data_IF_860365661029
#
_entry.id   IF_860365661029
#
_cell.length_a   1.000
_cell.length_b   1.000
_cell.length_c   1.000
_cell.angle_alpha   90.00
_cell.angle_beta   90.00
_cell.angle_gamma   90.00
#
_symmetry.space_group_name_H-M   'P 1'
#
loop_
_entity.id
_entity.type
_entity.pdbx_description
1 polymer ?
#
# COMPACT_ATOMS: atom_id res chain seq x y z
N UNK A 1 -15.24 -0.47 13.05
CA UNK A 1 -15.52 0.99 12.86
C UNK A 1 -15.04 1.21 11.66
N UNK A 2 -16.07 2.05 11.30
CA UNK A 2 -15.57 2.34 9.50
C UNK A 2 -15.37 3.65 10.30
N UNK A 3 -14.02 4.24 9.70
CA UNK A 3 -13.64 5.66 9.70
C UNK A 3 -13.33 6.01 8.64
N UNK A 4 -14.58 6.46 7.99
CA UNK A 4 -14.83 7.62 6.77
C UNK A 4 -13.69 8.94 7.14
N UNK A 5 -12.68 9.23 7.38
CA UNK A 5 -11.93 10.58 7.29
C UNK A 5 -12.10 11.28 6.11
N UNK A 6 -13.52 12.35 6.25
CA UNK A 6 -13.63 13.42 4.70
C UNK A 6 -12.56 14.50 5.94
N UNK A 7 -11.67 15.28 5.27
CA UNK A 7 -11.13 16.03 5.56
C UNK A 7 -11.77 17.45 4.67
N UNK A 8 -13.21 17.99 4.93
CA UNK A 8 -13.13 19.05 4.39
C UNK A 8 -12.37 20.17 4.80
N UNK A 9 -11.30 20.96 3.63
CA UNK A 9 -11.01 22.07 3.85
C UNK A 9 -11.53 23.10 4.34
N UNK A 10 -12.09 23.60 4.98
CA UNK A 10 -13.06 24.90 6.01
C UNK A 10 -12.57 26.08 4.89
N UNK A 11 -12.99 27.43 6.03
CA UNK A 11 -12.84 28.50 5.28
C UNK A 11 -12.06 28.99 4.36
N UNK A 12 -10.71 28.27 4.33
CA UNK A 12 -9.62 28.51 3.41
C UNK A 12 -9.67 28.12 2.25
N UNK A 13 -11.04 27.48 1.78
CA UNK A 13 -10.77 27.09 0.52
C UNK A 13 -11.97 27.65 -0.36
N UNK A 14 -12.24 28.88 -0.32
CA UNK A 14 -12.68 29.90 -1.01
C UNK A 14 -11.93 30.16 -2.56
N UNK A 15 -12.05 28.98 -3.43
CA UNK A 15 -11.13 28.74 -4.90
C UNK A 15 -10.61 27.40 -5.06
N UNK A 16 -11.01 26.46 -3.88
CA UNK A 16 -10.41 24.75 -4.25
C UNK A 16 -11.29 24.37 -3.42
N UNK A 17 -12.15 23.61 -3.92
CA UNK A 17 -12.81 22.78 -2.91
C UNK A 17 -11.56 21.06 -3.20
N UNK A 18 -11.46 20.53 -2.27
CA UNK A 18 -10.69 19.35 -2.00
C UNK A 18 -11.14 18.27 -1.45
N UNK A 19 -11.15 17.19 -1.85
CA UNK A 19 -11.96 16.05 -1.00
C UNK A 19 -10.81 15.19 -1.22
N UNK A 20 -10.42 14.65 -0.17
CA UNK A 20 -9.32 13.65 0.25
C UNK A 20 -9.86 12.35 0.81
N UNK A 21 -9.62 11.24 0.18
CA UNK A 21 -10.42 9.83 0.40
C UNK A 21 -9.46 9.00 0.72
N UNK A 22 -9.46 7.73 1.70
CA UNK A 22 -8.86 6.69 1.43
C UNK A 22 -9.86 5.40 1.58
N UNK A 23 -10.16 4.77 0.71
CA UNK A 23 -11.12 3.61 0.72
C UNK A 23 -10.55 2.27 0.55
N UNK A 24 -11.24 1.57 0.92
CA UNK A 24 -10.66 -0.08 1.26
C UNK A 24 -10.59 -0.75 -0.36
N UNK A 25 -11.24 -0.57 -1.38
CA UNK A 25 -11.65 -1.69 -2.53
C UNK A 25 -11.80 -0.33 -3.69
N UNK A 26 -11.48 -1.11 -5.30
CA UNK A 26 -12.02 -0.53 -6.16
C UNK A 26 -13.16 0.09 -6.67
N UNK A 27 -14.01 -0.84 -5.94
CA UNK A 27 -15.34 -0.90 -6.11
C UNK A 27 -16.08 0.27 -5.20
N UNK A 28 -15.29 0.52 -4.11
CA UNK A 28 -16.25 1.37 -3.21
C UNK A 28 -15.70 2.92 -3.41
N UNK A 29 -14.25 2.71 -4.16
CA UNK A 29 -13.59 3.87 -4.65
C UNK A 29 -14.52 4.72 -5.94
N UNK A 30 -14.65 3.68 -6.67
CA UNK A 30 -15.54 4.01 -7.79
C UNK A 30 -17.05 4.55 -8.07
N UNK A 31 -17.64 3.88 -6.88
CA UNK A 31 -18.66 4.46 -6.40
C UNK A 31 -18.75 6.09 -5.51
N UNK A 32 -17.95 6.08 -4.62
CA UNK A 32 -18.09 7.16 -3.83
C UNK A 32 -17.56 8.12 -5.08
N UNK A 33 -16.43 8.02 -6.18
CA UNK A 33 -16.12 9.38 -7.01
C UNK A 33 -17.17 9.54 -7.93
N UNK A 34 -17.70 8.64 -8.48
CA UNK A 34 -19.09 8.65 -9.07
C UNK A 34 -20.36 9.60 -8.35
N UNK A 35 -20.46 8.96 -7.35
CA UNK A 35 -21.49 9.96 -6.32
C UNK A 35 -20.84 11.39 -6.16
N UNK A 36 -19.77 11.52 -5.49
CA UNK A 36 -18.82 13.13 -5.57
C UNK A 36 -19.07 13.89 -6.99
N UNK A 37 -18.85 13.52 -8.11
CA UNK A 37 -19.38 14.04 -9.40
C UNK A 37 -20.85 14.03 -9.98
N UNK A 38 -21.63 13.77 -9.22
CA UNK A 38 -23.11 14.05 -9.23
C UNK A 38 -23.83 14.58 -8.36
N UNK A 39 -22.93 15.13 -6.88
CA UNK A 39 -22.84 16.07 -6.14
C UNK A 39 -22.39 17.41 -5.78
N UNK A 40 -21.34 16.88 -5.76
CA UNK A 40 -20.15 18.15 -5.53
C UNK A 40 -19.83 19.37 -7.12
N UNK A 41 -19.72 20.50 -6.95
CA UNK A 41 -19.91 21.55 -7.61
C UNK A 41 -18.34 20.22 -8.90
N UNK A 42 -18.78 21.28 -10.35
CA UNK A 42 -17.46 20.98 -10.96
C UNK A 42 -16.17 22.15 -10.77
N UNK A 43 -14.92 21.92 -10.69
CA UNK A 43 -13.57 22.47 -10.41
C UNK A 43 -13.20 21.93 -9.20
N UNK A 44 -13.82 20.80 -8.29
CA UNK A 44 -13.47 20.28 -7.08
C UNK A 44 -12.39 19.23 -7.51
N UNK A 45 -11.43 19.38 -7.04
CA UNK A 45 -10.87 18.21 -6.82
C UNK A 45 -10.61 17.00 -6.09
N UNK A 46 -10.55 15.89 -6.71
CA UNK A 46 -10.97 14.67 -5.84
C UNK A 46 -9.38 13.85 -5.61
N UNK A 47 -8.87 13.60 -4.76
CA UNK A 47 -7.47 13.08 -4.33
C UNK A 47 -8.07 12.14 -3.56
N UNK A 48 -7.28 10.51 -4.58
CA UNK A 48 -7.43 9.04 -3.52
C UNK A 48 -6.18 9.03 -3.42
N UNK A 49 -6.13 8.74 -2.05
CA UNK A 49 -5.11 8.20 -1.30
C UNK A 49 -4.68 7.01 -0.87
N UNK A 50 -6.54 5.82 -1.51
CA UNK A 50 -5.98 4.69 -1.23
C UNK A 50 -5.86 4.15 -2.26
N UNK A 51 -5.10 2.50 -2.21
CA UNK A 51 -4.30 1.34 -2.95
C UNK A 51 -5.47 1.08 -4.45
N UNK A 52 -5.52 1.90 -5.22
CA UNK A 52 -6.31 1.50 -6.11
C UNK A 52 -6.09 1.32 -7.63
N UNK A 53 -6.68 0.40 -7.96
CA UNK A 53 -6.00 0.05 -9.33
C UNK A 53 -5.76 0.98 -10.43
N UNK A 54 -4.62 1.07 -11.30
CA UNK A 54 -4.47 2.42 -11.97
C UNK A 54 -5.56 2.66 -13.18
N UNK A 55 -6.26 1.13 -13.37
CA UNK A 55 -6.59 1.04 -14.40
C UNK A 55 -7.75 1.79 -14.15
N UNK A 56 -8.53 1.20 -13.29
CA UNK A 56 -9.53 2.24 -12.30
C UNK A 56 -9.52 3.63 -12.22
N UNK A 57 -8.55 3.76 -11.52
CA UNK A 57 -8.03 5.63 -11.99
C UNK A 57 -8.19 5.98 -12.86
N UNK A 58 -7.57 5.52 -14.35
CA UNK A 58 -7.53 6.09 -15.57
C UNK A 58 -9.19 6.14 -15.85
N UNK A 59 -9.94 5.28 -15.91
CA UNK A 59 -11.16 5.68 -16.00
C UNK A 59 -11.72 7.11 -15.45
N UNK A 60 -11.56 6.25 -14.53
CA UNK A 60 -12.56 7.37 -13.02
C UNK A 60 -11.67 8.98 -13.58
N UNK A 61 -10.18 8.79 -13.92
CA UNK A 61 -10.01 10.29 -14.47
C UNK A 61 -10.54 10.72 -15.80
N UNK A 62 -10.78 10.29 -16.61
CA UNK A 62 -11.59 10.42 -17.60
C UNK A 62 -12.72 11.30 -17.49
N UNK A 63 -13.64 10.28 -17.07
CA UNK A 63 -15.07 10.56 -16.55
C UNK A 63 -15.07 12.10 -15.65
N UNK A 64 -13.88 12.29 -14.97
CA UNK A 64 -13.73 13.56 -14.30
C UNK A 64 -13.18 14.45 -14.86
N UNK A 65 -12.65 14.53 -15.58
CA UNK A 65 -12.09 15.77 -17.35
C UNK A 65 -13.75 15.88 -17.90
N UNK A 66 -14.42 15.17 -18.09
CA UNK A 66 -15.83 15.28 -18.84
C UNK A 66 -17.05 15.97 -18.18
N UNK A 67 -16.46 15.61 -16.67
CA UNK A 67 -18.01 16.13 -16.24
C UNK A 67 -16.90 17.70 -15.09
N UNK A 68 -15.50 18.18 -15.36
CA UNK A 68 -15.15 19.37 -15.05
C UNK A 68 -14.50 19.13 -13.77
N UNK A 69 -14.33 18.16 -13.22
CA UNK A 69 -13.59 17.73 -12.21
C UNK A 69 -11.74 17.59 -12.21
N UNK A 70 -11.25 17.44 -11.13
CA UNK A 70 -9.64 16.90 -10.98
C UNK A 70 -9.49 15.90 -10.26
N UNK A 71 -8.70 14.74 -10.96
CA UNK A 71 -8.83 13.72 -9.95
C UNK A 71 -7.34 13.35 -9.92
N UNK A 72 -6.81 13.35 -8.75
CA UNK A 72 -5.09 12.24 -8.29
C UNK A 72 -5.40 11.25 -7.68
N UNK A 73 -4.65 10.50 -8.30
CA UNK A 73 -4.10 8.96 -7.76
C UNK A 73 -2.86 9.24 -6.89
N UNK A 74 -3.39 9.43 -5.06
CA UNK A 74 -2.24 10.00 -4.54
C UNK A 74 -2.00 8.85 -3.59
N UNK A 75 -1.49 7.88 -3.63
CA UNK A 75 -1.48 6.67 -2.12
C UNK A 75 -0.37 6.51 -1.70
N UNK A 76 -0.35 6.13 -0.65
CA UNK A 76 0.51 6.48 0.78
C UNK A 76 1.42 4.94 0.64
N UNK A 77 2.42 5.54 1.44
CA UNK A 77 3.21 4.15 2.13
C UNK A 77 4.00 4.84 3.34
N UNK A 78 3.88 3.87 4.62
CA UNK A 78 4.43 4.00 5.63
C UNK A 78 3.57 3.50 6.81
N UNK A 79 2.53 3.19 6.65
CA UNK A 79 1.70 2.45 7.18
C UNK A 79 1.40 3.11 8.22
N UNK A 80 0.59 2.47 9.77
CA UNK A 80 0.19 3.43 10.79
C UNK A 80 1.20 4.62 11.23
N UNK A 81 2.31 3.87 11.57
CA UNK A 81 2.97 4.15 12.09
C UNK A 81 3.82 5.74 11.03
N UNK A 82 3.36 5.43 10.21
CA UNK A 82 3.60 6.55 9.10
C UNK A 82 2.37 7.69 9.39
N UNK A 83 1.43 7.12 9.18
CA UNK A 83 0.03 8.30 9.69
C UNK A 83 0.15 8.48 10.89
N UNK A 84 0.49 8.21 12.11
CA UNK A 84 0.22 8.86 13.08
C UNK A 84 1.67 9.49 13.52
N UNK A 85 2.28 9.38 13.05
CA UNK A 85 4.14 10.63 12.77
C UNK A 85 3.74 11.28 11.94
N UNK A 86 2.93 11.76 11.01
CA UNK A 86 2.90 12.71 9.78
C UNK A 86 4.04 12.29 8.72
N UNK A 87 4.77 11.20 8.24
CA UNK A 87 5.65 10.93 7.98
C UNK A 87 5.85 9.87 6.37
N UNK A 88 4.38 9.89 6.41
CA UNK A 88 4.01 9.42 4.91
C UNK A 88 4.55 9.54 3.83
N UNK A 89 5.15 8.69 2.81
CA UNK A 89 5.37 8.90 2.06
C UNK A 89 4.28 8.51 0.54
N UNK A 90 4.15 10.09 0.33
CA UNK A 90 2.79 10.42 -0.79
C UNK A 90 3.33 9.93 -2.65
N UNK A 91 2.80 8.84 -3.60
CA UNK A 91 3.33 8.97 -4.52
C UNK A 91 1.83 9.26 -5.36
N UNK A 92 1.97 10.59 -6.35
CA UNK A 92 0.93 11.48 -6.87
C UNK A 92 0.76 11.54 -7.93
N UNK A 93 -0.26 10.95 -8.87
CA UNK A 93 -0.26 10.84 -10.75
C UNK A 93 -1.60 12.11 -10.89
N UNK A 94 -1.48 12.30 -12.17
CA UNK A 94 -2.60 13.41 -12.68
C UNK A 94 -2.21 14.55 -13.06
N UNK A 95 -2.92 15.63 -13.12
CA UNK A 95 -1.99 16.83 -14.01
C UNK A 95 -0.90 17.46 -13.14
N UNK A 96 -0.11 18.03 -13.58
CA UNK A 96 1.21 18.35 -12.37
C UNK A 96 0.75 19.66 -12.08
N UNK A 97 -0.34 20.57 -12.59
CA UNK A 97 -0.64 21.91 -12.19
C UNK A 97 -1.27 21.71 -10.91
N UNK A 98 -2.33 20.91 -10.87
CA UNK A 98 -3.57 20.68 -10.02
C UNK A 98 -2.54 20.04 -8.71
N UNK A 99 -1.32 18.76 -9.11
CA UNK A 99 -0.58 18.45 -7.89
C UNK A 99 0.20 19.25 -7.29
N UNK A 100 0.35 20.55 -7.92
CA UNK A 100 1.58 21.16 -6.98
C UNK A 100 0.39 22.45 -6.40
N UNK A 101 -0.51 22.31 -6.64
CA UNK A 101 -1.81 23.31 -6.01
C UNK A 101 -1.97 22.43 -4.56
N UNK A 102 -2.45 21.01 -4.43
CA UNK A 102 -2.34 20.23 -3.62
C UNK A 102 -0.96 19.52 -2.65
N UNK A 103 -0.43 19.62 -3.59
CA UNK A 103 1.34 19.41 -2.32
C UNK A 103 1.52 19.74 -1.25
N UNK A 104 0.96 21.19 -0.76
CA UNK A 104 1.35 21.75 0.68
C UNK A 104 0.42 21.39 1.42
N UNK A 105 -0.78 20.76 1.04
CA UNK A 105 -1.61 19.93 1.78
C UNK A 105 -1.52 18.50 2.34
N UNK A 106 -0.49 17.52 0.97
CA UNK A 106 -0.46 16.49 1.10
C UNK A 106 0.96 16.69 1.98
N UNK A 107 2.02 17.24 2.34
CA UNK A 107 2.88 17.59 3.07
C UNK A 107 2.40 17.69 4.61
N UNK A 108 0.79 18.14 4.93
CA UNK A 108 0.48 18.32 6.32
C UNK A 108 0.60 16.69 7.02
N UNK A 109 0.45 15.99 5.94
CA UNK A 109 0.01 14.31 6.21
C UNK A 109 1.41 13.26 6.37
N UNK A 110 2.40 13.76 5.60
CA UNK A 110 3.94 12.94 4.71
C UNK A 110 4.66 14.11 4.91
N UNK A 111 5.89 13.38 4.75
CA UNK A 111 7.43 13.59 4.51
C UNK A 111 7.79 14.49 3.42
N UNK A 112 7.05 13.34 2.34
CA UNK A 112 7.24 13.78 0.79
C UNK A 112 6.11 13.41 0.10
N UNK A 113 5.92 14.16 -0.99
CA UNK A 113 4.65 14.04 -1.69
C UNK A 113 5.28 14.27 -3.60
N UNK A 114 5.10 13.29 -4.10
CA UNK A 114 6.23 12.96 -5.04
C UNK A 114 5.39 12.93 -6.42
N UNK A 115 5.59 14.40 -7.39
CA UNK A 115 4.87 13.68 -8.52
C UNK A 115 5.24 12.31 -9.43
N UNK A 116 4.86 11.33 -9.73
CA UNK A 116 4.81 10.28 -10.66
C UNK A 116 4.74 10.27 -12.03
N UNK A 117 4.11 11.58 -12.17
CA UNK A 117 3.17 11.25 -14.22
C UNK A 117 2.16 11.87 -14.34
N UNK A 118 1.36 11.59 -15.22
CA UNK A 118 -0.04 11.39 -15.58
C UNK A 118 -0.92 10.46 -14.78
N UNK A 119 -1.87 10.86 -14.70
CA UNK A 119 -3.27 9.54 -14.24
C UNK A 119 -2.86 8.43 -14.38
N UNK A 120 -3.02 7.12 -13.19
CA UNK A 120 -2.30 6.30 -12.69
C UNK A 120 -1.05 5.98 -12.73
N UNK A 121 -0.16 6.86 -12.94
CA UNK A 121 0.98 6.92 -12.33
C UNK A 121 1.79 6.75 -10.91
N UNK A 122 0.46 7.37 -9.82
CA UNK A 122 0.75 6.75 -8.36
C UNK A 122 0.19 6.23 -8.08
N UNK A 123 -0.95 5.65 -8.54
CA UNK A 123 -1.07 4.03 -8.33
C UNK A 123 -0.24 2.99 -8.68
N UNK A 124 0.49 3.36 -10.11
CA UNK A 124 1.55 1.78 -10.56
C UNK A 124 2.95 2.06 -9.60
N UNK A 125 2.96 3.09 -9.18
CA UNK A 125 4.11 3.41 -8.09
C UNK A 125 3.61 2.62 -6.84
N UNK A 126 2.73 2.44 -6.63
CA UNK A 126 2.05 1.97 -5.00
C UNK A 126 1.95 0.92 -5.65
N UNK A 127 1.60 0.27 -6.52
CA UNK A 127 1.70 -1.37 -7.00
C UNK A 127 3.50 -1.80 -7.18
N UNK A 128 4.23 -1.01 -7.47
CA UNK A 128 5.30 -1.49 -7.40
C UNK A 128 6.03 -1.51 -6.30
N UNK A 129 5.54 -0.40 -5.23
CA UNK A 129 5.80 -0.72 -4.17
C UNK A 129 5.75 -1.60 -3.10
N UNK A 130 4.53 -1.65 -3.66
CA UNK A 130 4.10 -3.40 -3.00
C UNK A 130 4.43 -4.73 -3.09
N UNK A 131 5.01 -4.63 -4.58
CA UNK A 131 5.46 -5.75 -4.63
C UNK A 131 6.87 -6.09 -3.66
N UNK A 132 7.06 -4.93 -3.91
CA UNK A 132 8.81 -4.92 -3.14
C UNK A 132 8.89 -5.16 -1.89
N UNK A 133 7.43 -4.87 -1.03
CA UNK A 133 7.19 -5.14 0.04
C UNK A 133 6.76 -6.50 0.22
N UNK A 134 5.81 -7.23 -0.40
CA UNK A 134 5.37 -8.52 -0.49
C UNK A 134 6.94 -9.42 -0.43
N UNK A 135 7.69 -9.32 -1.43
CA UNK A 135 8.77 -9.97 -1.82
C UNK A 135 10.41 -9.84 -0.72
N UNK A 136 9.96 -9.08 0.02
CA UNK A 136 10.94 -8.34 1.22
C UNK A 136 10.53 -9.06 2.11
N UNK A 137 9.34 -9.36 2.88
CA UNK A 137 8.56 -10.17 3.68
C UNK A 137 9.04 -12.01 3.12
N UNK A 138 8.58 -12.60 2.03
CA UNK A 138 8.96 -13.44 1.79
C UNK A 138 10.39 -13.88 2.15
N UNK A 139 11.14 -13.05 1.51
CA UNK A 139 12.82 -13.15 1.85
C UNK A 139 12.91 -13.13 2.90
N UNK A 140 12.51 -12.56 3.96
CA UNK A 140 12.79 -12.73 5.23
C UNK A 140 11.94 -13.38 6.08
N UNK A 141 10.99 -14.10 5.70
CA UNK A 141 10.93 -15.27 5.88
C UNK A 141 11.54 -16.65 5.74
N UNK A 142 11.55 -16.86 4.71
CA UNK A 142 12.65 -17.66 4.29
C UNK A 142 14.00 -18.02 4.88
N UNK A 143 14.71 -16.77 4.63
CA UNK A 143 15.73 -16.70 5.48
C UNK A 143 16.12 -16.47 6.58
N UNK A 144 15.12 -16.14 7.87
CA UNK A 144 14.88 -16.09 8.90
C UNK A 144 14.72 -18.36 9.76
N UNK A 145 13.99 -18.39 8.63
CA UNK A 145 13.67 -20.50 9.36
C UNK A 145 14.48 -20.58 8.75
N UNK A 146 15.33 -20.49 7.62
CA UNK A 146 16.43 -21.37 7.01
C UNK A 146 17.62 -21.08 8.36
N UNK A 147 17.60 -19.85 8.54
CA UNK A 147 19.12 -19.89 9.36
C UNK A 147 18.45 -20.48 11.37
N UNK A 148 17.03 -20.60 11.27
CA UNK A 148 16.73 -21.22 12.85
C UNK A 148 16.88 -22.76 12.16
N UNK A 149 16.53 -23.36 11.36
CA UNK A 149 17.01 -24.60 10.87
C UNK A 149 17.97 -25.11 10.78
N UNK A 150 19.54 -24.08 10.85
CA UNK A 150 20.65 -24.37 10.34
C UNK A 150 20.97 -24.33 12.44
N UNK A 151 20.49 -24.11 12.90
CA UNK A 151 21.09 -23.52 14.12
C UNK A 151 21.27 -22.49 14.61
N UNK A 152 20.98 -21.53 13.91
CA UNK A 152 21.85 -20.20 14.29
C UNK A 152 20.26 -19.56 15.00
N UNK A 153 20.30 -18.92 16.26
CA UNK A 153 19.91 -17.90 16.59
C UNK A 153 18.66 -16.62 16.28
N UNK A 154 17.58 -16.45 15.80
CA UNK A 154 17.15 -15.59 14.93
C UNK A 154 17.33 -14.22 15.41
N UNK A 155 17.47 -14.22 16.15
CA UNK A 155 17.83 -12.75 17.44
C UNK A 155 19.30 -11.83 16.72
N UNK A 156 19.85 -13.02 17.04
CA UNK A 156 21.23 -13.04 16.54
C UNK A 156 21.55 -12.62 15.15
N UNK A 157 20.94 -13.30 14.47
CA UNK A 157 21.01 -13.30 13.07
C UNK A 157 20.30 -11.66 12.92
N UNK A 158 19.29 -10.93 13.24
CA UNK A 158 18.79 -9.75 13.04
C UNK A 158 19.72 -8.96 13.36
N UNK A 159 20.32 -8.81 14.71
CA UNK A 159 21.54 -8.07 14.87
C UNK A 159 22.80 -7.80 14.25
N UNK A 160 23.07 -8.85 13.46
CA UNK A 160 23.98 -8.84 12.80
C UNK A 160 23.91 -8.24 11.34
N UNK A 161 22.70 -8.60 10.80
CA UNK A 161 22.34 -7.49 9.45
C UNK A 161 21.11 -6.75 8.85
N UNK A 162 21.28 -6.32 10.55
CA UNK A 162 20.03 -4.83 10.49
C UNK A 162 20.66 -3.52 9.95
N UNK A 163 21.91 -4.00 9.98
CA UNK A 163 23.21 -2.72 9.33
C UNK A 163 23.59 -2.65 8.11
N UNK A 164 23.16 -4.09 7.47
CA UNK A 164 24.38 -4.61 6.27
C UNK A 164 23.30 -3.86 4.72
N UNK A 165 23.10 -4.84 4.02
CA UNK A 165 22.71 -4.70 2.64
C UNK A 165 21.38 -5.23 2.70
N UNK A 166 20.98 -6.26 3.48
CA UNK A 166 19.55 -6.99 3.67
C UNK A 166 18.75 -5.93 4.58
N UNK A 167 19.20 -5.33 5.19
CA UNK A 167 18.24 -3.92 5.45
C UNK A 167 17.13 -3.81 4.53
N UNK A 168 16.08 -3.82 5.13
CA UNK A 168 15.09 -3.07 4.83
C UNK A 168 13.65 -2.84 5.95
N UNK A 169 12.93 -1.36 5.91
CA UNK A 169 12.44 -1.07 6.86
C UNK A 169 11.01 -2.06 6.77
N UNK A 170 11.24 -3.29 6.04
CA UNK A 170 10.11 -4.25 6.18
C UNK A 170 10.77 -5.20 7.03
N UNK A 171 11.93 -5.40 7.06
CA UNK A 171 12.90 -6.47 7.75
C UNK A 171 13.05 -5.58 9.53
N UNK A 172 13.03 -4.00 9.24
CA UNK A 172 12.99 -2.98 10.53
C UNK A 172 11.74 -3.53 11.55
N UNK A 173 10.87 -3.20 10.92
CA UNK A 173 9.14 -3.32 11.26
C UNK A 173 8.84 -4.95 11.60
N UNK A 174 9.24 -5.76 10.94
CA UNK A 174 8.20 -7.02 11.22
C UNK A 174 9.27 -8.36 11.50
N UNK A 175 10.69 -7.98 11.81
CA UNK A 175 11.38 -9.34 12.37
C UNK A 175 11.10 -8.87 14.02
N UNK A 176 10.92 -7.48 14.72
CA UNK A 176 10.79 -7.94 16.13
C UNK A 176 9.39 -8.57 16.43
N UNK A 177 8.35 -8.37 15.49
CA UNK A 177 6.94 -8.71 15.81
C UNK A 177 6.94 -10.24 15.61
N UNK A 178 7.63 -10.64 14.81
CA UNK A 178 7.98 -11.95 13.96
C UNK A 178 8.54 -12.86 15.35
N UNK A 179 9.65 -12.05 15.57
CA UNK A 179 10.74 -13.00 17.17
C UNK A 179 9.37 -13.29 18.92
N UNK A 180 8.88 -11.96 18.75
CA UNK A 180 7.80 -12.07 19.73
C UNK A 180 6.77 -12.45 19.46
N UNK A 181 6.22 -13.77 18.34
CA UNK A 181 5.16 -13.81 17.93
C UNK A 181 3.88 -13.06 17.85
N UNK A 182 4.02 -12.03 17.89
CA UNK A 182 2.85 -10.80 17.96
C UNK A 182 2.39 -10.66 16.62
N UNK A 183 1.28 -11.66 16.40
CA UNK A 183 0.74 -11.26 15.09
C UNK A 183 -0.46 -10.58 14.90
N UNK A 184 -0.47 -9.87 16.21
CA UNK A 184 -1.69 -8.77 15.72
C UNK A 184 -1.33 -7.76 14.47
N UNK A 185 -2.56 -7.29 14.10
CA UNK A 185 -2.25 -6.98 12.63
C UNK A 185 -1.85 -4.85 12.71
N UNK A 186 -0.86 -4.90 12.64
CA UNK A 186 -0.78 -3.05 12.25
C UNK A 186 -0.66 -2.85 10.77
N UNK A 187 -0.39 -4.39 9.55
CA UNK A 187 -0.81 -4.49 8.33
C UNK A 187 -1.00 -6.02 8.02
N UNK A 188 -2.49 -5.86 7.91
CA UNK A 188 -3.14 -7.57 6.90
C UNK A 188 -2.43 -7.59 6.58
N UNK A 189 -2.24 -8.75 6.13
CA UNK A 189 -2.18 -9.51 4.81
C UNK A 189 -3.61 -9.43 3.76
N UNK A 190 -4.45 -10.07 4.51
CA UNK A 190 -5.65 -9.30 3.47
C UNK A 190 -6.07 -7.73 2.10
N UNK A 191 -5.17 -6.96 3.17
CA UNK A 191 -5.04 -5.70 2.36
C UNK A 191 -3.83 -5.72 1.57
N UNK A 192 -2.89 -6.35 1.86
CA UNK A 192 -1.63 -6.93 0.91
C UNK A 192 -2.08 -7.16 -0.19
N UNK A 193 -3.03 -8.51 -0.14
CA UNK A 193 -2.84 -9.76 -0.86
C UNK A 193 -3.56 -9.12 -2.27
N UNK A 194 -4.83 -7.77 -1.78
CA UNK A 194 -5.36 -6.95 -2.24
C UNK A 194 -4.62 -6.25 -3.64
N UNK A 195 -3.54 -5.83 -2.91
CA UNK A 195 -2.41 -5.08 -3.81
C UNK A 195 -1.47 -5.37 -4.80
N UNK A 196 -1.41 -7.02 -4.24
CA UNK A 196 -0.37 -8.26 -4.97
C UNK A 196 -1.78 -8.63 -6.19
N UNK A 197 -3.12 -8.73 -5.85
CA UNK A 197 -4.09 -8.71 -7.18
C UNK A 197 -3.93 -7.68 -8.35
N UNK A 198 -4.01 -6.56 -7.58
CA UNK A 198 -3.82 -5.26 -8.24
C UNK A 198 -2.18 -5.39 -9.57
N UNK A 199 -1.30 -6.01 -8.53
CA UNK A 199 -0.17 -5.98 -9.48
C UNK A 199 -0.33 -6.92 -10.61
N UNK A 200 -0.73 -8.28 -10.22
CA UNK A 200 -1.52 -9.50 -11.07
C UNK A 200 -2.26 -8.50 -12.51
N UNK A 201 -3.34 -7.93 -12.15
CA UNK A 201 -3.76 -7.46 -13.05
C UNK A 201 -3.66 -6.58 -13.78
N UNK A 202 -2.24 -5.76 -13.23
CA UNK A 202 -1.66 -4.77 -14.58
C UNK A 202 -0.79 -5.61 -15.42
N UNK A 203 -0.26 -6.80 -14.75
CA UNK A 203 0.66 -7.76 -15.58
C UNK A 203 -0.13 -8.56 -17.00
N UNK A 204 -1.41 -8.63 -16.19
CA UNK A 204 -2.24 -9.17 -17.58
C UNK A 204 -2.43 -8.11 -18.71
N UNK A 205 -2.47 -6.88 -18.20
CA UNK A 205 -2.42 -5.95 -19.07
C UNK A 205 -1.39 -5.88 -19.65
N UNK A 206 -0.74 -5.38 -19.00
CA UNK A 206 0.62 -5.00 -19.93
C UNK A 206 1.33 -6.45 -20.86
N UNK A 207 0.66 -7.70 -20.63
CA UNK A 207 1.24 -8.81 -21.15
C UNK A 207 2.50 -9.14 -20.76
N UNK A 208 2.96 -9.12 -19.51
CA UNK A 208 4.08 -9.11 -19.00
C UNK A 208 4.07 -10.21 -17.64
N UNK A 209 5.04 -11.36 -17.19
CA UNK A 209 4.93 -11.86 -15.89
C UNK A 209 5.70 -11.45 -14.99
N UNK A 210 5.28 -11.56 -13.96
CA UNK A 210 5.72 -11.28 -12.59
C UNK A 210 6.30 -12.43 -11.83
N UNK A 211 7.18 -12.89 -11.89
CA UNK A 211 7.73 -14.06 -11.29
C UNK A 211 7.46 -14.23 -9.75
N UNK A 212 8.37 -13.43 -9.03
CA UNK A 212 8.67 -13.11 -7.88
C UNK A 212 7.28 -12.69 -7.11
N UNK A 213 6.72 -11.74 -7.71
CA UNK A 213 5.14 -11.17 -7.61
C UNK A 213 4.11 -12.78 -7.12
N UNK A 214 4.27 -13.68 -8.53
CA UNK A 214 3.50 -14.74 -8.11
C UNK A 214 3.56 -15.61 -7.04
N UNK A 215 4.73 -15.80 -6.67
CA UNK A 215 5.13 -16.43 -5.16
C UNK A 215 4.92 -15.92 -4.31
N UNK A 216 4.93 -14.77 -4.31
CA UNK A 216 4.06 -14.14 -2.88
C UNK A 216 2.60 -13.63 -2.86
N UNK A 217 1.76 -14.14 -4.00
CA UNK A 217 0.76 -14.18 -4.12
C UNK A 217 0.32 -15.76 -3.24
N UNK A 218 0.78 -16.80 -3.91
CA UNK A 218 0.61 -17.90 -3.59
C UNK A 218 0.95 -18.15 -2.03
N UNK A 219 1.51 -17.67 -1.22
CA UNK A 219 2.01 -17.80 0.11
C UNK A 219 0.86 -17.02 0.64
N UNK A 220 0.46 -15.83 0.06
CA UNK A 220 -0.98 -15.24 0.44
C UNK A 220 -1.89 -15.80 0.79
N UNK A 221 -1.92 -16.30 -0.47
CA UNK A 221 -3.36 -17.58 -0.49
C UNK A 221 -2.82 -18.79 -0.23
N UNK A 222 -1.92 -18.79 0.73
CA UNK A 222 -1.72 -20.37 1.54
C UNK A 222 -2.04 -19.98 2.61
N UNK A 223 -2.28 -18.44 3.11
CA UNK A 223 -2.27 -18.23 4.64
C UNK A 223 -3.92 -17.72 4.53
N UNK A 224 -4.81 -17.16 3.37
CA UNK A 224 -6.05 -17.22 3.31
C UNK A 224 -6.84 -18.38 3.52
N UNK A 225 -6.58 -19.48 2.97
CA UNK A 225 -7.17 -21.25 3.14
C UNK A 225 -6.71 -21.43 4.41
N UNK A 226 -6.14 -21.10 5.45
CA UNK A 226 -5.86 -21.61 6.69
C UNK A 226 -6.61 -20.44 7.53
N UNK A 227 -7.66 -19.44 7.25
CA UNK A 227 -8.04 -18.42 7.75
C UNK A 227 -7.32 -17.70 8.93
N UNK A 228 -5.75 -17.28 8.17
CA UNK A 228 -4.52 -16.50 8.60
C UNK A 228 -4.65 -15.09 8.14
N UNK A 229 -5.68 -14.91 6.85
CA UNK A 229 -5.17 -13.52 6.16
C UNK A 229 -5.56 -12.36 7.26
N UNK A 230 -6.35 -12.22 8.09
CA UNK A 230 -6.25 -11.41 8.74
C UNK A 230 -5.29 -10.78 9.92
N UNK A 231 -4.11 -11.88 10.10
CA UNK A 231 -3.05 -11.57 10.65
C UNK A 231 -2.09 -10.34 9.98
N UNK A 232 -0.68 -9.95 10.74
CA UNK A 232 -0.30 -9.25 10.21
C UNK A 232 0.50 -10.28 9.35
N UNK A 233 1.51 -8.54 8.57
CA UNK A 233 2.08 -9.28 7.47
C UNK A 233 3.31 -10.17 7.44
N UNK A 234 3.89 -9.67 9.29
CA UNK A 234 4.74 -10.75 9.66
C UNK A 234 4.74 -12.35 9.78
N UNK A 235 3.26 -12.33 9.53
CA UNK A 235 2.73 -13.94 9.77
C UNK A 235 3.18 -14.81 8.22
N UNK A 236 3.27 -14.04 7.18
CA UNK A 236 4.11 -14.60 5.70
C UNK A 236 5.10 -16.20 6.55
N UNK A 237 5.69 -15.26 7.58
CA UNK A 237 7.18 -16.25 7.78
C UNK A 237 6.43 -17.57 7.63
N UNK A 238 5.21 -17.98 8.46
CA UNK A 238 4.84 -19.09 8.89
C UNK A 238 4.76 -20.34 7.61
N UNK A 239 4.15 -19.68 6.64
CA UNK A 239 4.80 -20.65 5.56
C UNK A 239 6.08 -21.23 5.24
N UNK A 240 7.10 -20.65 5.42
CA UNK A 240 8.22 -21.10 5.49
C UNK A 240 9.04 -21.89 6.73
N UNK A 241 8.21 -21.06 8.05
CA UNK A 241 8.36 -22.78 9.20
C UNK A 241 7.56 -24.15 9.18
N UNK A 242 6.65 -23.94 8.59
CA UNK A 242 5.73 -25.02 7.80
C UNK A 242 6.78 -26.19 6.91
N UNK A 243 6.98 -25.10 5.91
CA UNK A 243 7.51 -25.84 5.30
C UNK A 243 9.27 -26.53 5.47
N UNK A 244 9.72 -25.97 6.82
CA UNK A 244 10.93 -26.47 7.25
C UNK A 244 10.94 -27.39 8.45
N UNK A 245 10.01 -27.26 9.30
CA UNK A 245 9.34 -27.72 10.49
C UNK A 245 10.12 -27.29 11.42
N UNK A 246 10.28 -25.88 11.75
CA UNK A 246 10.74 -25.09 12.82
C UNK A 246 9.92 -23.94 13.10
N UNK A 247 10.31 -23.25 14.45
CA UNK A 247 9.16 -22.11 14.57
C UNK A 247 10.38 -20.82 15.11
N UNK A 248 10.37 -19.83 14.50
CA UNK A 248 10.99 -18.27 13.76
C UNK A 248 10.78 -17.87 15.65
N UNK A 249 11.83 -17.98 16.96
CA UNK A 249 11.45 -17.39 18.14
C UNK A 249 13.14 -17.91 18.78
#
# INVERSE_FOLDING_TARGET
MKTLGYLGLGVMGYGMTGIFMCLPTNAIVKATITEIMETARPGTTIVDMGSTSPYVIQELHAAAVEKGFYLLDSPVSGGETGANGGTLVIMCGGEKEVFDEVRPYLLMMGKTATYMGPSGCGSTAKVANNMMVGIHLCAMGEAFAFAKKAGLDPQTLFDAIKGGFAQSAVMDGKVPKLLSRDFSASARIAVHLKDINNAMDVAAHLGVELPMTEIVKEQMDWMDARGMIDEDQCALAKYYEDAMGVEIK
#
